data_IF_041881658804
#
_entry.id   IF_041881658804
#
_cell.length_a   1.000
_cell.length_b   1.000
_cell.length_c   1.000
_cell.angle_alpha   90.00
_cell.angle_beta   90.00
_cell.angle_gamma   90.00
#
_symmetry.space_group_name_H-M   'P 1'
#
loop_
_entity.id
_entity.type
_entity.pdbx_description
1 polymer ?
#
# COMPACT_ATOMS: atom_id res chain seq x y z
N UNK A 1 -54.68 4.47 15.21
CA UNK A 1 -53.50 2.86 15.09
C UNK A 1 -52.65 3.17 13.96
N UNK A 2 -52.17 4.04 13.65
CA UNK A 2 -50.65 4.76 12.64
C UNK A 2 -49.38 4.75 13.40
N UNK A 3 -49.54 4.50 14.67
CA UNK A 3 -48.30 4.79 15.96
C UNK A 3 -47.55 3.59 15.68
N UNK A 4 -47.96 2.52 15.91
CA UNK A 4 -47.48 1.21 16.21
C UNK A 4 -46.39 0.66 14.63
N UNK A 5 -46.60 1.16 13.14
CA UNK A 5 -45.89 1.05 12.21
C UNK A 5 -44.71 1.93 12.15
N UNK A 6 -45.02 3.29 12.64
CA UNK A 6 -44.04 4.28 12.60
C UNK A 6 -42.93 4.32 13.75
N UNK A 7 -42.96 3.58 14.81
CA UNK A 7 -42.09 2.54 16.01
C UNK A 7 -41.71 1.75 14.91
N UNK A 8 -42.57 0.99 14.48
CA UNK A 8 -41.47 -0.35 13.90
C UNK A 8 -40.48 -0.18 12.40
N UNK A 9 -41.05 0.66 12.04
CA UNK A 9 -39.56 1.27 10.95
C UNK A 9 -38.65 2.19 11.74
N UNK A 10 -38.94 2.66 12.79
CA UNK A 10 -37.54 3.24 13.22
C UNK A 10 -36.63 2.14 14.48
N UNK A 11 -37.15 1.04 15.04
CA UNK A 11 -36.65 0.15 15.25
C UNK A 11 -35.62 -0.88 14.15
N UNK A 12 -36.10 -0.99 12.92
CA UNK A 12 -35.68 -1.62 12.08
C UNK A 12 -34.41 -1.02 11.44
N UNK A 13 -35.30 0.33 11.32
CA UNK A 13 -33.51 1.52 10.92
C UNK A 13 -32.23 1.49 11.48
N UNK A 14 -32.93 1.66 13.00
CA UNK A 14 -31.86 1.27 13.84
C UNK A 14 -31.11 0.05 14.36
N UNK A 15 -31.70 -1.06 14.00
CA UNK A 15 -30.82 -1.89 13.94
C UNK A 15 -30.27 -2.55 12.28
N UNK A 16 -30.67 -1.66 11.27
CA UNK A 16 -29.90 -2.06 9.53
C UNK A 16 -28.75 -1.09 9.59
N UNK A 17 -28.75 -0.17 10.57
CA UNK A 17 -27.66 1.08 10.40
C UNK A 17 -26.01 1.03 10.85
N UNK A 18 -26.50 0.10 12.11
CA UNK A 18 -24.99 -0.26 12.08
C UNK A 18 -23.91 -1.00 11.48
N UNK A 19 -25.28 -2.01 10.55
CA UNK A 19 -24.78 -3.01 9.53
C UNK A 19 -24.25 -2.32 8.18
N UNK A 20 -25.25 -1.12 8.03
CA UNK A 20 -24.15 -0.38 7.04
C UNK A 20 -23.36 0.39 6.88
N UNK A 21 -23.50 0.66 8.43
CA UNK A 21 -21.48 1.68 8.88
C UNK A 21 -20.62 0.54 8.62
N UNK A 22 -20.90 -0.89 8.97
CA UNK A 22 -20.25 -1.35 8.92
C UNK A 22 -18.97 -2.28 7.27
N UNK A 23 -20.15 -1.95 6.65
CA UNK A 23 -20.08 -2.03 4.82
C UNK A 23 -19.13 -0.95 4.37
N UNK A 24 -20.00 0.30 5.17
CA UNK A 24 -19.07 1.55 4.69
C UNK A 24 -17.77 1.41 4.48
N UNK A 25 -17.73 1.33 6.21
CA UNK A 25 -16.02 1.23 6.74
C UNK A 25 -15.69 0.12 5.65
N UNK A 26 -15.90 -0.88 5.76
CA UNK A 26 -15.00 -2.15 4.97
C UNK A 26 -14.47 -1.30 3.57
N UNK A 27 -15.59 -0.44 2.81
CA UNK A 27 -15.29 -0.52 1.47
C UNK A 27 -14.13 0.49 1.60
N UNK A 28 -14.41 1.41 2.65
CA UNK A 28 -13.07 2.79 2.54
C UNK A 28 -11.64 1.94 3.13
N UNK A 29 -11.88 1.01 3.82
CA UNK A 29 -10.82 0.23 4.00
C UNK A 29 -10.03 -0.49 2.59
N UNK A 30 -10.92 -0.84 2.60
CA UNK A 30 -10.54 -1.52 0.63
C UNK A 30 -9.56 -0.40 -0.38
N UNK A 31 -10.67 0.65 0.24
CA UNK A 31 -10.04 2.07 -0.68
C UNK A 31 -8.69 2.38 -0.31
N UNK A 32 -8.87 2.23 1.00
CA UNK A 32 -7.05 2.72 1.81
C UNK A 32 -6.04 1.88 1.03
N UNK A 33 -6.22 0.37 1.37
CA UNK A 33 -5.12 -0.56 0.60
C UNK A 33 -4.78 -0.28 -0.58
N UNK A 34 -5.85 -0.53 -1.70
CA UNK A 34 -5.94 -0.08 -2.90
C UNK A 34 -4.99 1.03 -3.31
N UNK A 35 -5.23 2.62 -2.58
CA UNK A 35 -4.15 3.28 -2.47
C UNK A 35 -3.09 3.23 -2.32
N UNK A 36 -2.73 3.03 -1.22
CA UNK A 36 -1.14 1.99 -0.77
C UNK A 36 -0.40 1.18 -1.73
N UNK A 37 -1.37 -0.06 -2.60
CA UNK A 37 -1.02 -0.45 -3.16
C UNK A 37 -0.37 0.00 -4.56
N UNK A 38 -1.01 0.83 -5.13
CA UNK A 38 -1.01 2.05 -6.37
C UNK A 38 0.44 2.85 -6.09
N UNK A 39 0.17 3.44 -4.86
CA UNK A 39 1.45 4.62 -4.54
C UNK A 39 2.65 3.74 -4.34
N UNK A 40 2.96 2.55 -3.97
CA UNK A 40 4.43 1.30 -3.68
C UNK A 40 4.76 0.90 -4.97
N UNK A 41 3.35 0.69 -5.73
CA UNK A 41 3.93 0.21 -7.00
C UNK A 41 4.95 1.12 -7.87
N UNK A 42 4.75 2.92 -7.91
CA UNK A 42 4.95 3.62 -8.27
C UNK A 42 6.76 4.00 -7.68
N UNK A 43 6.31 3.86 -6.33
CA UNK A 43 7.64 3.99 -5.54
C UNK A 43 8.63 2.80 -6.15
N UNK A 44 8.49 1.68 -6.82
CA UNK A 44 9.14 0.68 -6.68
C UNK A 44 10.36 0.88 -7.93
N UNK A 45 8.82 1.52 -9.28
CA UNK A 45 9.35 2.02 -10.44
C UNK A 45 10.26 3.25 -10.14
N UNK A 46 10.03 4.14 -9.46
CA UNK A 46 10.82 4.91 -9.55
C UNK A 46 12.49 4.61 -9.07
N UNK A 47 11.94 4.10 -7.95
CA UNK A 47 13.76 2.98 -7.03
C UNK A 47 14.00 2.54 -8.12
N UNK A 48 13.43 1.70 -9.23
CA UNK A 48 14.21 0.74 -10.19
C UNK A 48 14.85 2.00 -11.03
N UNK A 49 14.49 3.11 -11.66
CA UNK A 49 14.78 4.54 -12.50
C UNK A 49 16.21 4.69 -11.76
N UNK A 50 15.81 4.95 -10.48
CA UNK A 50 17.32 5.87 -9.86
C UNK A 50 18.41 4.85 -9.92
N UNK A 51 18.43 3.55 -9.27
CA UNK A 51 19.20 2.28 -8.90
C UNK A 51 19.45 1.63 -10.66
N UNK A 52 19.12 1.90 -11.40
CA UNK A 52 19.81 1.86 -12.72
C UNK A 52 20.83 2.28 -13.15
N UNK A 53 20.65 4.13 -13.01
CA UNK A 53 21.70 4.96 -13.36
C UNK A 53 22.58 5.17 -12.09
N UNK A 54 22.18 5.25 -10.83
CA UNK A 54 23.43 5.61 -9.67
C UNK A 54 23.21 4.12 -8.81
N UNK A 55 24.57 3.43 -8.39
CA UNK A 55 24.46 2.73 -7.56
C UNK A 55 24.29 3.03 -6.15
N UNK A 56 23.79 4.22 -5.39
CA UNK A 56 23.63 4.40 -4.46
C UNK A 56 22.55 3.99 -3.88
N UNK A 57 22.20 3.06 -2.78
CA UNK A 57 21.14 2.58 -1.91
C UNK A 57 21.05 3.99 -1.29
N UNK A 58 21.35 5.11 -1.10
CA UNK A 58 20.60 5.92 -0.28
C UNK A 58 19.59 6.90 -0.79
N UNK A 59 20.26 6.90 -1.94
CA UNK A 59 19.44 7.80 -3.18
C UNK A 59 18.00 6.84 -3.50
N UNK A 60 18.22 6.01 -3.77
CA UNK A 60 17.24 4.93 -4.03
C UNK A 60 16.27 4.73 -2.67
N UNK A 61 16.71 4.63 -1.22
CA UNK A 61 15.42 5.47 -0.23
C UNK A 61 14.54 6.64 -0.52
N UNK A 62 15.45 7.71 -0.62
CA UNK A 62 15.05 9.26 -0.75
C UNK A 62 13.77 9.24 -1.83
N UNK A 63 14.15 8.18 -2.90
CA UNK A 63 12.72 8.39 -4.13
C UNK A 63 12.13 7.58 -3.33
N UNK A 64 11.84 6.30 -2.57
CA UNK A 64 10.94 5.92 -1.99
C UNK A 64 9.99 6.47 -0.81
N UNK A 65 10.70 7.74 0.22
CA UNK A 65 10.64 8.39 0.88
C UNK A 65 9.85 9.24 0.40
N UNK A 66 10.45 10.22 -0.99
CA UNK A 66 9.23 11.44 -2.02
C UNK A 66 7.89 10.66 -1.90
N UNK A 67 7.61 9.22 -1.68
CA UNK A 67 6.07 8.81 -2.48
C UNK A 67 5.08 9.32 -1.12
N UNK A 68 5.92 9.52 0.06
CA UNK A 68 4.80 10.06 0.98
C UNK A 68 4.21 8.08 1.94
N UNK A 69 5.34 7.15 1.47
CA UNK A 69 5.19 6.13 2.48
C UNK A 69 6.30 5.90 3.44
N UNK A 70 5.88 5.82 4.63
CA UNK A 70 7.07 5.59 5.86
C UNK A 70 7.15 3.76 5.93
N UNK A 71 7.93 3.77 6.57
CA UNK A 71 8.88 2.27 6.92
C UNK A 71 8.51 1.22 5.80
N UNK A 72 9.02 1.60 4.37
CA UNK A 72 9.02 0.28 3.42
C UNK A 72 10.27 -0.29 3.36
N UNK A 73 10.29 -1.61 3.31
CA UNK A 73 11.15 -2.70 3.12
C UNK A 73 11.83 -2.44 2.13
N UNK A 74 13.10 -2.72 1.93
CA UNK A 74 13.70 -2.39 0.36
C UNK A 74 14.33 -3.49 0.33
N UNK A 75 14.28 -4.13 -0.86
CA UNK A 75 15.44 -5.16 -1.31
C UNK A 75 15.81 -4.83 -2.80
N UNK A 76 16.92 -4.85 -3.37
CA UNK A 76 17.65 -4.43 -4.41
C UNK A 76 18.66 -5.77 -4.48
N UNK A 77 18.10 -5.99 -5.60
CA UNK A 77 19.15 -7.21 -6.88
C UNK A 77 19.45 -6.84 -7.66
N UNK A 78 20.62 -7.16 -8.33
CA UNK A 78 21.61 -7.51 -7.48
C UNK A 78 22.42 -6.15 -7.07
N UNK A 79 23.01 -7.05 -5.64
CA UNK A 79 24.09 -5.33 -4.65
C UNK A 79 24.97 -4.59 -5.44
N UNK A 80 25.15 -3.45 -5.32
CA UNK A 80 25.82 -2.27 -6.13
C UNK A 80 27.43 -2.89 -6.54
N UNK A 81 28.40 -4.16 -5.52
CA UNK A 81 29.50 -4.45 -6.02
C UNK A 81 29.36 -6.15 -6.66
N UNK A 82 28.33 -6.21 -7.19
CA UNK A 82 27.60 -7.71 -8.27
C UNK A 82 26.96 -6.97 -9.39
N UNK A 83 26.95 -5.45 -9.63
CA UNK A 83 26.12 -4.97 -11.22
C UNK A 83 27.08 -5.09 -12.16
N UNK A 84 26.55 -5.56 -13.08
CA UNK A 84 26.78 -5.40 -14.60
C UNK A 84 26.19 -4.58 -15.19
N UNK A 85 26.55 -3.90 -16.37
CA UNK A 85 25.79 -3.14 -17.44
C UNK A 85 24.82 -4.12 -17.94
N UNK A 86 23.72 -3.68 -18.28
CA UNK A 86 22.97 -4.46 -19.21
C UNK A 86 22.02 -5.75 -18.55
N UNK A 87 22.44 -6.03 -16.90
CA UNK A 87 21.83 -7.01 -16.66
C UNK A 87 20.85 -6.47 -16.20
N UNK A 88 19.47 -7.39 -14.95
CA UNK A 88 18.54 -6.78 -14.80
C UNK A 88 18.75 -6.35 -13.30
N UNK A 89 18.24 -4.95 -13.00
CA UNK A 89 18.22 -4.23 -11.64
C UNK A 89 16.55 -4.96 -11.18
N UNK A 90 16.66 -5.59 -10.23
CA UNK A 90 14.76 -5.65 -9.35
C UNK A 90 15.15 -4.96 -8.30
N UNK A 91 14.48 -4.28 -7.87
CA UNK A 91 14.16 -3.37 -6.75
C UNK A 91 12.88 -4.10 -5.82
N UNK A 92 13.06 -4.56 -4.82
CA UNK A 92 11.17 -5.40 -4.41
C UNK A 92 10.64 -4.12 -3.25
N UNK A 93 9.64 -4.07 -2.91
CA UNK A 93 9.41 -3.13 -1.95
C UNK A 93 8.64 -3.83 -0.98
N UNK A 94 8.57 -3.80 0.00
CA UNK A 94 7.07 -4.33 1.47
C UNK A 94 6.86 -3.21 2.10
N UNK A 95 5.57 -2.93 2.07
CA UNK A 95 4.78 -2.35 2.96
C UNK A 95 3.74 -2.63 4.00
N UNK A 96 3.63 -2.34 5.28
CA UNK A 96 2.59 -2.65 5.65
C UNK A 96 1.40 -1.53 6.02
N UNK A 97 0.54 -1.34 5.79
CA UNK A 97 -0.23 0.01 5.83
C UNK A 97 -0.47 -0.03 7.30
N UNK A 98 -0.42 1.22 7.96
CA UNK A 98 -0.47 1.84 9.03
C UNK A 98 -1.89 2.63 9.09
N UNK A 99 -2.54 3.14 8.09
CA UNK A 99 -3.71 3.52 8.48
C UNK A 99 -4.92 2.32 8.80
N UNK A 100 -5.43 2.37 9.78
CA UNK A 100 -6.45 1.43 9.84
C UNK A 100 -7.70 2.25 10.33
N UNK A 101 -9.02 1.73 9.96
CA UNK A 101 -10.53 1.92 10.01
C UNK A 101 -10.44 1.68 11.70
N UNK A 102 -11.36 1.95 12.43
CA UNK A 102 -11.56 2.29 14.01
C UNK A 102 -12.57 0.67 13.26
N UNK A 103 -12.56 -0.26 14.50
CA UNK A 103 -13.20 -1.49 14.49
C UNK A 103 -12.77 -2.73 13.29
N UNK A 104 -12.67 -2.40 11.81
CA UNK A 104 -12.06 -3.51 10.77
C UNK A 104 -10.18 -3.36 10.85
N UNK A 105 -9.22 -2.35 11.91
CA UNK A 105 -8.24 -2.63 11.86
C UNK A 105 -7.67 -3.87 11.64
N UNK A 106 -8.46 -4.83 12.71
CA UNK A 106 -7.88 -6.03 13.55
C UNK A 106 -7.80 -7.12 12.27
N UNK A 107 -8.68 -6.88 11.80
CA UNK A 107 -8.86 -7.61 10.45
C UNK A 107 -7.64 -7.76 9.30
N UNK A 108 -7.26 -6.38 9.45
CA UNK A 108 -6.13 -6.11 7.85
C UNK A 108 -4.88 -5.85 8.63
N UNK A 109 -4.64 -6.28 9.76
CA UNK A 109 -3.23 -6.15 10.58
C UNK A 109 -2.42 -6.90 10.29
N UNK A 110 -2.51 -7.95 9.06
CA UNK A 110 -1.86 -8.97 8.37
C UNK A 110 -1.75 -8.36 7.65
N UNK A 111 -1.55 -7.39 6.66
CA UNK A 111 -2.18 -7.47 5.61
C UNK A 111 -0.46 -6.64 5.04
N UNK A 112 0.36 -7.54 4.28
CA UNK A 112 1.78 -6.90 3.77
C UNK A 112 1.55 -6.47 2.33
N UNK A 113 2.11 -4.79 1.97
CA UNK A 113 1.95 -4.82 0.39
C UNK A 113 2.78 -4.90 -0.21
N UNK A 114 3.26 -5.90 -1.54
CA UNK A 114 4.63 -5.71 -2.06
C UNK A 114 4.50 -5.16 -3.64
N UNK A 115 5.84 -4.98 -4.15
CA UNK A 115 5.57 -4.36 -5.16
C UNK A 115 7.28 -4.25 -5.87
N UNK A 116 7.53 -4.86 -6.88
CA UNK A 116 8.94 -5.05 -7.70
C UNK A 116 8.38 -4.57 -9.18
N UNK A 117 9.95 -3.84 -9.23
CA UNK A 117 9.95 -3.72 -10.73
C UNK A 117 11.56 -4.15 -11.09
N UNK A 118 11.53 -4.29 -12.21
CA UNK A 118 12.64 -4.53 -12.58
C UNK A 118 13.03 -3.54 -14.34
N UNK A 119 14.58 -3.18 -14.14
CA UNK A 119 14.75 -2.38 -15.27
C UNK A 119 16.25 -2.79 -15.74
N UNK A 120 16.86 -2.70 -16.45
CA UNK A 120 17.93 -2.89 -17.05
C UNK A 120 19.58 -2.10 -16.51
N UNK A 121 20.44 -2.30 -15.97
CA UNK A 121 21.10 -1.34 -15.36
C UNK A 121 22.17 -0.75 -16.26
N UNK A 122 21.65 0.58 -16.60
CA UNK A 122 22.51 1.39 -17.52
C UNK A 122 23.83 1.84 -16.70
N UNK A 123 24.22 1.84 -15.61
CA UNK A 123 25.40 2.27 -15.15
C UNK A 123 25.59 1.42 -14.08
N UNK A 124 26.86 0.24 -14.03
CA UNK A 124 27.35 -0.19 -12.96
C UNK A 124 27.54 0.50 -11.38
#
# INVERSE_FOLDING_TARGET
MRTTQDGQATVELALTLPLVMMVVAAVVQVGIVVADQARLWHAAQEAARVGVVEPDLQKIKDAIEQTGLDDVGVTVEPLPEHRVQGEPLSVSLAYRPQRKVPLLGAMFERVELHAAATMRIERP
#
